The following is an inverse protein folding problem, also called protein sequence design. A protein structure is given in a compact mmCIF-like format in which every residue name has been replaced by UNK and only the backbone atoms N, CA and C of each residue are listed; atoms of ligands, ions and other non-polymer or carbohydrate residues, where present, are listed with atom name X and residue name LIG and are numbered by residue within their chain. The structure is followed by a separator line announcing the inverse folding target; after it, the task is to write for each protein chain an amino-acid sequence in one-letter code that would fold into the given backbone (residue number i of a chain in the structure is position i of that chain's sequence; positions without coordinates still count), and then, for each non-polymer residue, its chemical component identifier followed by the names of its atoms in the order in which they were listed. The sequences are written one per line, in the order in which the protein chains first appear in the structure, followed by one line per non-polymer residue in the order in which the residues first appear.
data_IF_530785211689
#
_entry.id   IF_530785211689
#
_cell.length_a   1.000
_cell.length_b   1.000
_cell.length_c   1.000
_cell.angle_alpha   90.00
_cell.angle_beta   90.00
_cell.angle_gamma   90.00
#
_symmetry.space_group_name_H-M   'P 1'
#
loop_
_entity.id
_entity.type
_entity.pdbx_description
1 polymer ?
#
# COMPACT_ATOMS: atom_id res chain seq x y z
N UNK A 1 -9.91 -39.99 52.53
CA UNK A 1 -9.07 -38.62 52.48
C UNK A 1 -7.73 -39.31 51.53
N UNK A 2 -7.76 -39.79 50.19
CA UNK A 2 -7.58 -39.96 49.22
C UNK A 2 -5.65 -38.92 48.93
N UNK A 3 -4.53 -39.60 48.97
CA UNK A 3 -3.40 -38.80 48.90
C UNK A 3 -2.94 -38.86 47.52
N UNK A 4 -2.83 -37.62 47.09
CA UNK A 4 -2.83 -37.54 45.86
C UNK A 4 -1.38 -37.92 45.61
N UNK A 5 -0.25 -38.87 44.62
CA UNK A 5 1.02 -39.31 44.65
C UNK A 5 1.85 -38.28 43.71
N UNK A 6 2.56 -37.93 44.96
CA UNK A 6 3.99 -36.21 44.36
C UNK A 6 4.89 -36.44 43.21
N UNK A 7 4.44 -37.65 42.27
CA UNK A 7 5.07 -37.55 41.30
C UNK A 7 3.87 -37.02 40.22
N UNK A 8 2.35 -36.90 40.18
CA UNK A 8 1.95 -36.27 39.40
C UNK A 8 1.78 -34.82 39.34
N UNK A 9 1.73 -34.23 40.32
CA UNK A 9 2.38 -32.82 41.12
C UNK A 9 3.63 -32.46 40.49
N UNK A 10 4.45 -33.23 40.16
CA UNK A 10 5.72 -32.13 39.42
C UNK A 10 5.92 -32.38 38.13
N UNK A 11 4.95 -33.15 37.13
CA UNK A 11 4.70 -33.31 35.66
C UNK A 11 3.98 -32.27 35.68
N UNK A 12 2.88 -31.93 36.51
CA UNK A 12 1.82 -31.01 35.75
C UNK A 12 2.79 -29.42 36.27
N UNK A 13 3.51 -29.20 37.33
CA UNK A 13 4.31 -28.16 37.39
C UNK A 13 5.07 -27.44 36.44
N UNK A 14 6.19 -28.89 36.18
CA UNK A 14 7.02 -28.87 34.47
C UNK A 14 6.65 -28.88 33.20
N UNK A 15 5.36 -28.93 33.23
CA UNK A 15 3.99 -29.03 31.92
C UNK A 15 3.93 -27.65 31.77
N UNK A 16 3.46 -26.66 32.95
CA UNK A 16 3.04 -25.53 33.24
C UNK A 16 3.84 -24.53 33.09
N UNK A 17 5.19 -24.66 33.41
CA UNK A 17 6.34 -24.11 32.78
C UNK A 17 6.96 -23.93 32.05
N UNK A 18 6.29 -24.94 30.70
CA UNK A 18 6.51 -24.81 29.42
C UNK A 18 5.75 -23.86 28.93
N UNK A 19 4.74 -23.64 29.11
CA UNK A 19 3.64 -22.74 28.50
C UNK A 19 3.68 -21.49 28.74
N UNK A 20 4.90 -21.17 29.83
CA UNK A 20 5.46 -19.72 29.95
C UNK A 20 6.55 -18.93 28.97
N UNK A 21 6.36 -19.46 28.38
CA UNK A 21 7.85 -19.00 27.31
C UNK A 21 6.96 -18.07 27.08
N UNK A 22 6.87 -16.79 27.42
CA UNK A 22 5.98 -15.28 26.95
C UNK A 22 6.56 -15.14 25.54
N UNK A 23 5.83 -15.24 24.59
CA UNK A 23 6.19 -14.56 23.08
C UNK A 23 7.40 -13.40 23.59
N UNK A 24 8.09 -13.17 24.13
CA UNK A 24 9.15 -12.01 23.62
C UNK A 24 8.89 -11.11 22.10
N UNK A 25 8.16 -10.38 22.16
CA UNK A 25 8.27 -9.73 21.01
C UNK A 25 9.54 -8.62 21.33
N UNK A 26 10.62 -9.64 20.14
CA UNK A 26 11.87 -8.66 19.88
C UNK A 26 11.66 -7.02 19.40
N UNK A 27 11.99 -6.43 19.72
CA UNK A 27 11.98 -4.59 19.20
C UNK A 27 12.28 -5.25 17.48
N UNK A 28 11.44 -4.47 16.41
CA UNK A 28 12.01 -4.09 15.40
C UNK A 28 13.53 -3.67 14.95
N UNK A 29 14.57 -4.73 14.07
CA UNK A 29 15.45 -3.87 13.49
C UNK A 29 15.34 -3.06 12.57
N UNK A 30 16.09 -1.78 12.90
CA UNK A 30 15.67 -0.92 11.93
C UNK A 30 17.02 -0.24 10.77
N UNK A 31 16.93 -0.36 9.48
CA UNK A 31 17.98 -0.21 9.25
C UNK A 31 18.38 1.39 9.01
N UNK A 32 19.72 1.85 9.25
CA UNK A 32 20.26 3.07 9.37
C UNK A 32 19.84 4.15 8.56
N UNK A 33 19.91 5.13 9.50
CA UNK A 33 19.10 6.49 8.65
C UNK A 33 20.59 6.97 7.65
N UNK A 34 20.67 6.98 6.52
CA UNK A 34 21.74 7.00 6.01
C UNK A 34 21.29 8.49 4.99
N UNK A 35 20.52 8.58 5.29
CA UNK A 35 20.20 10.25 4.39
C UNK A 35 18.50 10.13 4.23
N UNK A 36 17.43 11.21 3.62
CA UNK A 36 16.50 11.24 2.79
C UNK A 36 16.10 10.05 2.27
N UNK A 37 16.53 9.78 1.41
CA UNK A 37 15.89 8.32 1.15
C UNK A 37 17.18 7.07 1.48
N UNK A 38 16.45 6.30 2.03
CA UNK A 38 16.63 4.53 2.68
C UNK A 38 15.96 3.51 1.86
N UNK A 39 17.23 2.89 0.75
CA UNK A 39 16.51 2.18 -0.09
C UNK A 39 17.02 0.69 -0.07
N UNK A 40 16.81 0.34 1.51
CA UNK A 40 16.86 -1.39 1.64
C UNK A 40 16.45 -2.35 0.74
N UNK A 41 15.11 -1.93 0.41
CA UNK A 41 14.72 -3.11 -0.25
C UNK A 41 14.56 -2.89 -2.30
N UNK A 42 15.96 -2.15 -2.32
CA UNK A 42 16.74 -1.78 -3.89
C UNK A 42 15.71 -1.38 -4.85
N UNK A 43 14.74 -0.87 -4.59
CA UNK A 43 13.28 -0.61 -5.63
C UNK A 43 13.87 0.53 -6.62
N UNK A 44 14.93 1.29 -5.96
CA UNK A 44 15.23 2.94 -6.71
C UNK A 44 16.48 2.58 -7.31
N UNK A 45 16.54 3.50 -8.76
CA UNK A 45 17.93 3.39 -9.23
C UNK A 45 18.73 4.76 -8.27
N UNK A 46 20.25 4.32 -9.05
CA UNK A 46 20.86 5.71 -8.40
C UNK A 46 20.61 7.21 -8.75
N UNK A 47 19.87 7.14 -10.19
CA UNK A 47 19.26 8.57 -10.80
C UNK A 47 18.13 9.05 -9.86
N UNK A 48 16.93 7.84 -9.75
CA UNK A 48 15.81 7.94 -8.35
C UNK A 48 16.23 8.14 -7.06
N UNK A 49 16.88 7.86 -6.82
CA UNK A 49 17.30 8.11 -4.98
C UNK A 49 18.35 9.64 -5.62
N UNK A 50 18.79 9.88 -6.26
CA UNK A 50 19.80 11.01 -6.23
C UNK A 50 18.50 12.55 -6.52
N UNK A 51 17.23 12.06 -7.10
CA UNK A 51 16.50 12.91 -7.82
C UNK A 51 15.66 13.02 -6.01
N UNK A 52 15.15 12.47 -5.80
CA UNK A 52 14.28 12.29 -4.83
C UNK A 52 15.23 12.94 -3.64
N UNK A 53 16.42 12.53 -3.15
CA UNK A 53 17.27 13.22 -2.25
C UNK A 53 17.00 14.74 -2.46
N UNK A 54 17.64 15.40 -3.71
CA UNK A 54 17.33 16.76 -3.95
C UNK A 54 16.37 17.13 -3.96
N UNK A 55 15.31 16.56 -4.48
CA UNK A 55 13.44 17.04 -4.18
C UNK A 55 13.56 17.30 -2.37
N UNK A 56 13.31 15.89 -2.05
CA UNK A 56 13.34 16.48 -0.04
C UNK A 56 14.08 17.28 0.50
N UNK A 57 15.35 17.60 -0.05
CA UNK A 57 16.36 18.31 0.49
C UNK A 57 16.04 19.92 0.11
N UNK A 58 15.79 20.29 -0.87
CA UNK A 58 15.06 21.28 -1.85
C UNK A 58 13.42 21.89 -0.49
N UNK A 59 13.11 20.80 -0.53
CA UNK A 59 11.71 21.07 0.87
C UNK A 59 12.05 21.57 1.69
N UNK A 60 12.94 20.73 2.59
CA UNK A 60 13.37 21.53 3.90
C UNK A 60 14.77 22.31 4.06
N UNK A 61 15.20 22.82 3.01
CA UNK A 61 15.47 24.50 2.95
C UNK A 61 14.60 25.36 3.04
N UNK A 62 13.59 25.11 2.38
CA UNK A 62 12.62 26.28 2.14
C UNK A 62 11.79 26.11 3.34
N UNK A 63 10.84 25.06 3.73
CA UNK A 63 9.95 24.99 5.28
C UNK A 63 10.40 24.65 6.58
N UNK A 64 11.74 24.05 6.14
CA UNK A 64 12.58 23.00 7.24
C UNK A 64 11.70 21.40 7.72
N UNK A 65 10.90 21.36 6.62
CA UNK A 65 9.59 19.85 6.73
C UNK A 65 10.97 19.06 6.59
N UNK A 66 10.92 18.21 7.38
CA UNK A 66 11.63 16.79 7.04
C UNK A 66 11.00 15.71 6.21
N UNK A 67 10.95 14.92 5.19
CA UNK A 67 10.22 13.94 4.65
C UNK A 67 11.59 12.85 4.20
N UNK A 68 11.34 11.64 4.41
CA UNK A 68 12.31 10.40 4.80
C UNK A 68 11.46 9.71 3.78
N UNK A 69 11.72 9.20 3.01
CA UNK A 69 11.48 7.70 2.03
C UNK A 69 12.17 6.74 2.60
N UNK A 70 11.40 5.61 3.10
CA UNK A 70 12.27 4.02 3.29
C UNK A 70 11.68 3.12 2.57
N UNK A 71 12.55 2.20 2.30
CA UNK A 71 11.90 0.91 1.18
C UNK A 71 12.86 -0.09 2.29
N UNK A 72 11.67 -1.03 2.83
CA UNK A 72 12.10 -1.65 3.58
C UNK A 72 11.96 -3.62 3.03
N UNK A 73 12.63 -4.55 3.30
CA UNK A 73 12.42 -6.09 3.00
C UNK A 73 11.30 -6.89 3.40
N UNK A 74 11.42 -6.36 4.78
CA UNK A 74 10.22 -7.00 5.43
C UNK A 74 9.68 -6.05 6.68
N UNK A 75 8.77 -6.51 7.10
CA UNK A 75 7.88 -5.90 8.46
C UNK A 75 8.47 -6.19 9.67
N UNK A 76 8.57 -7.55 9.60
CA UNK A 76 9.48 -8.56 10.57
C UNK A 76 8.24 -9.26 11.71
N UNK A 77 6.96 -8.80 10.81
CA UNK A 77 5.71 -9.66 11.30
C UNK A 77 4.86 -8.28 12.65
N UNK A 78 5.53 -6.96 12.03
CA UNK A 78 4.67 -6.13 12.58
C UNK A 78 3.61 -5.56 11.35
N UNK A 79 2.69 -4.79 12.12
CA UNK A 79 1.77 -3.42 11.05
C UNK A 79 2.85 -2.58 10.71
N UNK A 80 2.13 -2.14 9.66
CA UNK A 80 3.36 -1.05 8.91
C UNK A 80 3.08 0.05 9.75
N UNK A 81 1.95 0.23 10.45
CA UNK A 81 1.34 0.79 11.44
C UNK A 81 2.45 1.34 12.80
N UNK A 82 2.63 -0.10 13.40
CA UNK A 82 3.76 -0.11 14.01
C UNK A 82 5.25 -0.25 13.79
N UNK A 83 5.40 -0.46 13.11
CA UNK A 83 6.82 -0.46 12.06
C UNK A 83 7.08 1.04 12.12
N UNK A 84 6.18 1.57 10.87
CA UNK A 84 6.43 3.03 10.54
C UNK A 84 6.20 3.71 11.64
N UNK A 85 5.54 4.12 12.85
CA UNK A 85 5.32 4.48 13.81
C UNK A 85 6.73 4.34 14.52
N UNK A 86 7.38 3.13 15.03
CA UNK A 86 8.32 2.65 16.06
C UNK A 86 9.59 3.72 14.91
N UNK A 87 9.50 3.00 13.56
CA UNK A 87 10.91 3.85 12.96
C UNK A 87 11.26 5.37 13.13
N UNK A 88 9.84 5.76 12.36
CA UNK A 88 9.60 7.22 12.59
C UNK A 88 10.51 8.17 14.02
N UNK A 89 9.95 7.26 15.12
CA UNK A 89 10.58 7.45 16.56
C UNK A 89 12.06 7.36 16.82
N UNK A 90 12.29 5.87 16.38
CA UNK A 90 13.55 5.41 16.19
C UNK A 90 14.71 6.52 15.40
N UNK A 91 14.23 7.02 14.45
CA UNK A 91 15.13 7.89 13.47
C UNK A 91 14.78 9.71 14.16
N UNK A 92 13.96 9.92 14.69
CA UNK A 92 13.44 11.30 15.37
C UNK A 92 13.43 12.10 13.61
N UNK A 93 12.64 11.31 13.10
CA UNK A 93 12.77 12.61 11.83
C UNK A 93 11.71 13.56 12.42
N UNK A 94 12.11 15.10 11.59
CA UNK A 94 11.59 16.25 12.35
C UNK A 94 12.17 16.78 13.31
N UNK A 95 11.98 18.23 13.77
CA UNK A 95 12.35 18.71 14.59
C UNK A 95 11.49 18.20 15.89
N UNK A 96 12.15 18.21 17.26
CA UNK A 96 12.12 18.24 18.35
C UNK A 96 10.80 19.54 18.86
N UNK A 97 10.87 20.43 18.28
CA UNK A 97 10.11 22.07 18.47
C UNK A 97 9.01 21.90 17.71
N UNK A 98 9.10 21.51 16.52
CA UNK A 98 8.22 21.45 15.63
C UNK A 98 7.34 19.98 15.46
N UNK A 99 7.83 18.93 15.24
CA UNK A 99 7.33 17.82 15.30
C UNK A 99 6.80 17.76 14.08
N UNK A 100 7.88 17.97 12.62
CA UNK A 100 7.31 18.57 11.64
C UNK A 100 8.49 17.48 10.61
N UNK A 101 8.08 16.33 10.82
CA UNK A 101 8.45 15.07 10.18
C UNK A 101 7.82 14.23 9.45
N UNK A 102 8.19 13.61 7.92
CA UNK A 102 6.68 12.86 7.38
C UNK A 102 7.83 11.87 6.93
N UNK A 103 7.18 10.79 7.09
CA UNK A 103 8.38 9.67 7.01
C UNK A 103 7.03 8.54 6.09
N UNK A 104 7.75 8.14 4.56
CA UNK A 104 7.14 7.41 3.30
C UNK A 104 8.01 6.03 4.06
N UNK A 105 7.22 5.29 4.26
CA UNK A 105 7.31 3.62 4.07
C UNK A 105 6.72 2.67 3.22
N UNK A 106 7.80 2.18 2.62
CA UNK A 106 7.21 1.05 1.70
C UNK A 106 7.58 -0.85 1.63
N UNK A 107 7.14 -1.34 2.01
CA UNK A 107 7.13 -2.71 2.69
C UNK A 107 6.65 -3.90 1.03
N UNK A 108 8.23 -4.18 -0.11
CA UNK A 108 6.92 -4.82 -1.36
C UNK A 108 6.76 -6.54 -0.75
N UNK A 109 7.39 -7.18 0.50
CA UNK A 109 6.86 -7.79 0.07
C UNK A 109 5.55 -8.70 0.78
N UNK A 110 5.42 -7.54 2.09
CA UNK A 110 4.17 -7.44 2.53
C UNK A 110 3.21 -6.49 2.10
N UNK A 111 3.36 -5.84 0.53
CA UNK A 111 2.33 -5.06 -0.43
C UNK A 111 2.06 -4.32 0.57
N UNK A 112 2.63 -3.42 1.35
CA UNK A 112 2.38 -2.10 1.79
C UNK A 112 2.90 -1.17 2.09
N UNK A 113 2.43 0.28 1.96
CA UNK A 113 2.84 1.25 2.10
C UNK A 113 2.24 2.32 2.73
N UNK A 114 3.14 3.03 3.65
CA UNK A 114 2.58 3.74 4.62
C UNK A 114 3.09 5.57 4.73
N UNK A 115 2.12 6.39 4.92
CA UNK A 115 2.37 7.59 5.26
C UNK A 115 2.63 8.04 6.47
N UNK A 116 3.60 7.99 7.44
CA UNK A 116 3.56 8.67 8.58
C UNK A 116 3.85 9.56 8.75
N UNK A 117 3.05 10.98 9.72
CA UNK A 117 2.92 12.37 10.01
C UNK A 117 3.16 12.12 11.11
N UNK A 118 3.84 13.65 11.59
CA UNK A 118 4.82 14.01 12.81
C UNK A 118 3.66 14.85 12.82
N UNK A 119 3.26 15.02 14.35
CA UNK A 119 2.33 15.96 15.44
C UNK A 119 2.50 17.31 14.59
N UNK A 120 3.48 17.90 13.78
CA UNK A 120 2.95 19.23 13.52
C UNK A 120 2.46 19.67 12.63
N UNK A 121 2.74 18.52 11.43
CA UNK A 121 2.33 18.32 9.98
C UNK A 121 0.52 17.81 9.96
N UNK A 122 -0.12 17.39 10.86
CA UNK A 122 -1.00 16.65 11.36
C UNK A 122 -2.37 17.94 10.20
N UNK A 123 -2.41 18.81 10.84
CA UNK A 123 -3.27 19.88 10.07
C UNK A 123 -2.82 20.12 9.06
N UNK A 124 -1.83 19.83 7.89
CA UNK A 124 -1.74 19.67 6.68
C UNK A 124 -1.71 18.73 5.78
N UNK A 125 -1.10 17.78 6.22
CA UNK A 125 -1.29 16.16 6.11
C UNK A 125 -1.86 15.66 6.61
N UNK A 126 -3.40 15.83 6.81
CA UNK A 126 -4.19 14.61 7.49
C UNK A 126 -4.41 13.80 7.11
N UNK A 127 -4.79 12.57 7.55
CA UNK A 127 -5.07 11.17 6.82
C UNK A 127 -5.97 11.04 5.91
N UNK A 128 -6.77 11.83 5.57
CA UNK A 128 -7.48 12.33 4.22
C UNK A 128 -6.59 12.33 3.03
N UNK A 129 -5.71 13.19 3.13
CA UNK A 129 -4.23 13.74 2.14
C UNK A 129 -3.52 12.20 2.30
N UNK A 130 -3.08 11.77 3.22
CA UNK A 130 -2.02 10.75 3.36
C UNK A 130 -2.90 9.69 1.67
N UNK A 131 -3.88 9.58 2.97
CA UNK A 131 -4.81 8.24 2.06
C UNK A 131 -5.32 8.64 0.38
N UNK A 132 -5.52 10.18 0.11
CA UNK A 132 -5.56 10.26 -1.44
C UNK A 132 -3.87 10.05 -2.42
N UNK A 133 -3.48 10.81 -1.67
CA UNK A 133 -1.43 10.24 -1.77
C UNK A 133 -1.29 8.72 -2.24
N UNK A 134 -1.36 7.93 -1.21
CA UNK A 134 -1.39 6.46 -1.74
C UNK A 134 -2.40 5.82 -2.47
N UNK A 135 -3.75 6.19 -2.50
CA UNK A 135 -4.59 5.89 -3.31
C UNK A 135 -4.89 6.35 -4.67
N UNK A 136 -4.43 7.65 -5.16
CA UNK A 136 -4.32 7.89 -5.99
C UNK A 136 -3.51 7.84 -7.26
N UNK A 137 -1.87 8.41 -6.16
CA UNK A 137 -0.66 8.34 -7.28
C UNK A 137 0.23 7.16 -6.89
N UNK A 138 0.18 6.51 -5.81
CA UNK A 138 1.38 4.90 -5.29
C UNK A 138 0.63 3.68 -6.05
N UNK A 139 -0.74 3.64 -5.50
CA UNK A 139 -1.25 2.10 -5.35
C UNK A 139 -1.22 1.66 -6.63
N UNK A 140 -1.85 2.72 -7.67
CA UNK A 140 -1.80 2.09 -9.14
C UNK A 140 -0.87 1.64 -9.72
N UNK A 141 0.18 2.63 -9.65
CA UNK A 141 2.35 2.42 -9.59
C UNK A 141 2.14 1.08 -9.24
N UNK A 142 2.00 0.85 -7.75
CA UNK A 142 2.96 -0.20 -7.50
C UNK A 142 1.80 -1.71 -7.96
N UNK A 143 0.34 -1.97 -7.94
CA UNK A 143 -0.34 -2.75 -9.10
C UNK A 143 0.50 -2.92 -10.09
N UNK A 144 1.06 -2.29 -10.81
CA UNK A 144 1.96 -1.98 -11.74
C UNK A 144 3.40 -2.39 -11.57
N UNK A 145 3.73 -2.92 -11.06
CA UNK A 145 5.14 -3.31 -10.58
C UNK A 145 6.25 -1.89 -10.31
N UNK A 146 5.53 -0.90 -10.96
CA UNK A 146 6.19 0.57 -10.98
C UNK A 146 6.84 1.18 -10.07
N UNK A 147 7.53 0.38 -8.77
CA UNK A 147 7.43 0.88 -7.81
C UNK A 147 8.08 2.25 -7.49
N UNK A 148 9.41 2.55 -8.82
CA UNK A 148 9.92 3.83 -8.37
C UNK A 148 9.43 5.20 -9.08
N UNK A 149 7.94 4.81 -9.92
CA UNK A 149 7.15 5.78 -10.40
C UNK A 149 6.34 5.98 -9.03
N UNK A 150 5.54 5.17 -8.64
CA UNK A 150 4.53 5.75 -7.46
C UNK A 150 5.26 5.75 -6.26
N UNK A 151 6.64 5.72 -5.91
CA UNK A 151 7.19 6.80 -4.98
C UNK A 151 7.50 8.16 -5.13
N UNK A 152 8.04 8.37 -6.47
CA UNK A 152 8.72 9.76 -7.13
C UNK A 152 7.27 10.15 -7.23
N UNK A 153 5.92 9.69 -7.66
CA UNK A 153 4.56 10.41 -7.46
C UNK A 153 4.22 10.50 -5.68
N UNK A 154 4.19 9.91 -5.20
CA UNK A 154 3.62 9.88 -3.73
C UNK A 154 4.20 11.04 -3.61
N UNK A 155 5.98 11.15 -3.40
CA UNK A 155 6.82 12.33 -2.92
C UNK A 155 6.47 13.66 -3.20
N UNK A 156 6.23 13.61 -4.70
CA UNK A 156 5.72 15.11 -5.04
C UNK A 156 4.47 15.59 -4.74
N UNK A 157 3.49 14.16 -4.46
CA UNK A 157 2.19 14.46 -3.89
C UNK A 157 2.48 15.56 -2.05
N UNK A 158 3.31 14.20 -1.56
CA UNK A 158 3.76 15.06 -0.50
C UNK A 158 4.58 16.24 -0.31
N UNK A 159 4.90 16.81 -1.24
CA UNK A 159 5.89 17.86 -1.32
C UNK A 159 4.36 19.28 -1.64
N UNK A 160 3.78 18.75 -3.05
CA UNK A 160 2.84 20.07 -3.23
C UNK A 160 2.10 19.94 -1.72
N UNK A 161 1.37 19.13 -0.80
CA UNK A 161 0.41 19.07 0.62
C UNK A 161 1.50 20.37 1.37
N UNK A 162 2.70 19.44 1.62
CA UNK A 162 3.59 20.66 2.79
C UNK A 162 3.89 21.65 2.38
N UNK A 163 3.89 22.23 0.54
CA UNK A 163 3.64 23.83 0.19
C UNK A 163 2.56 24.21 0.23
N UNK A 164 1.35 24.03 0.21
CA UNK A 164 0.56 24.45 0.21
C UNK A 164 -0.71 24.31 -1.15
N UNK A 165 0.09 23.44 -1.98
CA UNK A 165 -0.92 23.74 -2.94
C UNK A 165 -2.02 21.94 -2.56
N UNK A 166 -2.44 22.01 -1.38
CA UNK A 166 -3.30 20.90 -0.84
C UNK A 166 -4.48 20.80 -2.23
N UNK A 167 -5.22 21.98 -2.36
CA UNK A 167 -6.47 22.05 -3.25
C UNK A 167 -6.31 21.31 -5.12
N UNK A 168 -5.06 21.57 -5.49
CA UNK A 168 -4.55 20.81 -6.44
C UNK A 168 -4.16 19.45 -6.69
N UNK A 169 -3.87 18.75 -5.31
CA UNK A 169 -3.98 17.36 -4.91
C UNK A 169 -5.35 17.12 -5.15
N UNK A 170 -6.36 17.86 -4.35
CA UNK A 170 -7.71 16.94 -4.29
C UNK A 170 -8.33 17.51 -5.93
N UNK A 171 -7.81 18.04 -6.41
CA UNK A 171 -8.66 18.66 -8.27
C UNK A 171 -7.72 17.25 -9.05
N UNK A 172 -6.60 16.84 -8.93
CA UNK A 172 -5.89 15.87 -9.33
C UNK A 172 -6.83 14.56 -8.93
N UNK A 173 -6.88 14.41 -7.71
CA UNK A 173 -7.37 12.91 -7.64
C UNK A 173 -8.80 12.67 -8.02
N UNK A 174 -9.83 13.73 -7.93
CA UNK A 174 -11.36 14.07 -8.78
C UNK A 174 -10.69 13.64 -9.80
N UNK A 175 -9.78 14.44 -10.88
CA UNK A 175 -9.99 14.29 -12.17
C UNK A 175 -9.39 12.54 -12.35
N UNK A 176 -8.64 11.89 -11.64
CA UNK A 176 -8.30 10.78 -12.01
C UNK A 176 -9.17 9.42 -11.62
N UNK A 177 -10.28 9.79 -10.25
CA UNK A 177 -10.94 9.00 -10.09
C UNK A 177 -12.32 9.13 -11.43
N UNK A 178 -12.21 10.48 -12.04
CA UNK A 178 -13.41 10.64 -13.07
C UNK A 178 -12.81 9.51 -14.21
N UNK A 179 -11.75 9.69 -14.10
CA UNK A 179 -10.80 9.15 -15.88
C UNK A 179 -11.11 7.53 -15.65
N UNK A 180 -10.67 6.89 -14.26
CA UNK A 180 -10.84 5.50 -13.68
C UNK A 180 -12.36 4.90 -13.93
N UNK A 181 -13.26 5.77 -13.76
CA UNK A 181 -14.84 5.34 -13.78
C UNK A 181 -14.87 4.71 -15.34
N UNK A 182 -15.16 3.30 -14.99
CA UNK A 182 -15.56 2.52 -16.40
C UNK A 182 -16.44 3.75 -17.15
N UNK A 183 -16.08 4.21 -18.25
CA UNK A 183 -17.48 5.02 -19.35
C UNK A 183 -18.66 3.81 -19.15
N UNK A 184 -19.71 4.15 -18.50
CA UNK A 184 -20.74 3.59 -18.84
C UNK A 184 -20.89 3.15 -20.47
N UNK A 185 -20.31 1.82 -20.79
CA UNK A 185 -20.57 1.55 -21.96
C UNK A 185 -21.83 1.21 -22.46
N UNK A 186 -22.23 2.46 -22.94
CA UNK A 186 -23.72 2.74 -23.86
C UNK A 186 -24.12 1.78 -25.15
N UNK A 187 -23.05 0.94 -25.09
CA UNK A 187 -22.94 -0.26 -25.96
C UNK A 187 -23.67 -1.46 -25.37
N UNK A 188 -22.76 -1.61 -24.17
CA UNK A 188 -23.75 -2.50 -23.26
C UNK A 188 -24.60 -2.49 -22.62
N UNK A 189 -25.21 -1.26 -22.21
CA UNK A 189 -26.53 -0.73 -21.99
C UNK A 189 -27.72 -1.02 -22.96
N UNK A 190 -27.43 -0.60 -24.56
CA UNK A 190 -27.90 -0.91 -25.24
C UNK A 190 -28.37 -2.30 -25.58
N UNK A 191 -27.06 -2.98 -25.52
CA UNK A 191 -27.52 -4.54 -25.84
C UNK A 191 -28.03 -4.72 -24.67
N UNK A 192 -27.78 -4.88 -23.67
CA UNK A 192 -28.65 -5.59 -22.24
C UNK A 192 -30.38 -4.79 -22.49
N UNK A 193 -30.97 -3.54 -22.70
CA UNK A 193 -31.87 -3.49 -23.37
C UNK A 193 -32.38 -3.71 -24.29
N UNK A 194 -31.86 -4.17 -25.43
CA UNK A 194 -32.54 -4.77 -26.54
C UNK A 194 -32.46 -6.49 -26.22
N UNK A 195 -32.11 -7.14 -25.15
CA UNK A 195 -32.22 -8.43 -25.10
C UNK A 195 -33.70 -8.36 -23.98
N UNK A 196 -33.52 -7.31 -23.02
CA UNK A 196 -34.37 -7.30 -22.16
C UNK A 196 -35.89 -7.26 -22.96
N UNK A 197 -35.90 -6.19 -24.11
CA UNK A 197 -36.96 -5.78 -24.74
C UNK A 197 -37.53 -7.00 -25.81
N UNK A 198 -36.64 -8.05 -26.50
CA UNK A 198 -36.67 -9.19 -27.04
C UNK A 198 -36.99 -10.16 -26.13
N UNK A 199 -36.85 -10.91 -24.83
CA UNK A 199 -37.32 -11.58 -23.89
C UNK A 199 -38.93 -11.21 -23.61
N UNK A 200 -38.94 -10.27 -23.53
CA UNK A 200 -40.73 -9.18 -23.17
C UNK A 200 -41.50 -9.52 -24.56
N UNK A 201 -41.22 -9.30 -25.82
CA UNK A 201 -41.55 -9.84 -27.05
C UNK A 201 -41.75 -10.97 -27.00
N UNK A 202 -40.75 -12.17 -26.55
CA UNK A 202 -40.80 -13.29 -26.84
C UNK A 202 -42.12 -13.74 -25.87
N UNK A 203 -42.08 -13.26 -24.54
CA UNK A 203 -43.47 -14.15 -23.52
C UNK A 203 -44.37 -13.20 -24.25
N UNK A 204 -44.25 -12.05 -24.75
CA UNK A 204 -45.93 -11.75 -25.36
C UNK A 204 -46.07 -12.52 -25.92
N UNK A 205 -45.24 -12.76 -27.39
CA UNK A 205 -45.94 -13.50 -28.49
C UNK A 205 -45.84 -15.11 -28.26
N UNK A 206 -45.21 -15.43 -26.90
CA UNK A 206 -45.96 -16.61 -26.88
C UNK A 206 -46.89 -16.69 -25.75
N UNK A 207 -47.23 -15.80 -24.88
CA UNK A 207 -49.18 -15.54 -24.54
C UNK A 207 -50.14 -15.61 -25.46
N UNK A 208 -49.75 -15.45 -26.60
CA UNK A 208 -50.63 -15.66 -27.58
C UNK A 208 -51.45 -16.90 -27.52
N UNK A 209 -52.77 -17.15 -27.95
CA UNK A 209 -52.95 -18.55 -27.93
C UNK A 209 -53.25 -18.99 -29.65
N UNK A 210 -52.61 -19.31 -30.31
CA UNK A 210 -52.07 -19.52 -31.36
C UNK A 210 -51.30 -19.59 -32.50
N UNK A 211 -50.96 -21.52 -31.94
CA UNK A 211 -50.21 -22.36 -33.09
C UNK A 211 -49.48 -23.34 -32.69
N UNK A 212 -50.37 -24.49 -32.33
CA UNK A 212 -49.61 -25.82 -32.44
C UNK A 212 -48.73 -25.99 -33.79
N UNK A 213 -47.02 -26.25 -33.09
CA UNK A 213 -46.18 -26.98 -34.52
C UNK A 213 -45.45 -27.76 -33.87
N UNK A 214 -45.62 -28.73 -33.56
CA UNK A 214 -44.55 -30.12 -33.42
C UNK A 214 -43.47 -30.13 -34.62
N UNK A 215 -42.06 -30.03 -33.57
CA UNK A 215 -40.94 -30.30 -34.17
C UNK A 215 -39.90 -30.85 -33.01
N UNK A 216 -39.39 -31.99 -33.22
CA UNK A 216 -38.22 -32.75 -32.71
C UNK A 216 -37.29 -32.32 -32.31
N UNK A 217 -36.55 -32.79 -31.59
CA UNK A 217 -35.32 -32.59 -30.60
C UNK A 217 -34.11 -32.99 -31.50
N UNK A 218 -33.04 -32.99 -30.94
CA UNK A 218 -31.50 -33.15 -31.34
C UNK A 218 -30.78 -32.39 -29.94
N UNK A 219 -29.62 -33.34 -29.85
CA UNK A 219 -28.51 -32.69 -28.98
C UNK A 219 -27.41 -31.92 -29.16
N UNK A 220 -27.23 -31.22 -28.36
CA UNK A 220 -26.20 -30.16 -28.67
C UNK A 220 -25.13 -30.30 -27.87
N UNK A 221 -23.69 -30.82 -28.47
CA UNK A 221 -22.44 -31.45 -28.35
C UNK A 221 -21.58 -29.81 -27.35
N UNK A 222 -21.45 -29.70 -26.11
CA UNK A 222 -20.10 -28.18 -26.08
C UNK A 222 -18.94 -28.67 -26.39
N UNK A 223 -18.10 -28.34 -26.96
CA UNK A 223 -16.90 -28.09 -26.33
C UNK A 223 -16.27 -27.42 -25.81
N UNK A 224 -15.40 -27.64 -24.42
CA UNK A 224 -14.62 -27.01 -23.39
C UNK A 224 -13.30 -26.23 -23.76
N UNK A 225 -12.81 -24.56 -22.96
CA UNK A 225 -11.73 -24.52 -23.48
C UNK A 225 -10.82 -25.14 -22.79
N UNK A 226 -9.50 -25.48 -23.17
CA UNK A 226 -8.16 -25.85 -22.45
C UNK A 226 -7.61 -24.48 -22.15
N UNK A 227 -6.50 -24.96 -21.18
CA UNK A 227 -5.62 -24.10 -20.84
C UNK A 227 -4.19 -24.21 -21.34
N UNK A 228 -3.67 -23.37 -21.32
CA UNK A 228 -1.78 -23.42 -21.78
C UNK A 228 -1.34 -22.20 -21.16
N UNK A 229 -0.59 -23.08 -20.28
CA UNK A 229 0.76 -22.69 -19.19
C UNK A 229 1.81 -22.11 -19.76
N UNK A 230 2.17 -21.46 -19.72
CA UNK A 230 3.94 -21.43 -19.62
C UNK A 230 4.52 -19.43 -19.15
N UNK A 231 5.30 -19.32 -18.47
CA UNK A 231 6.33 -19.62 -18.34
C UNK A 231 7.78 -18.71 -18.13
N UNK A 232 8.45 -18.62 -16.93
CA UNK A 232 9.79 -17.98 -17.06
C UNK A 232 10.88 -16.97 -17.12
N UNK A 233 11.49 -16.35 -16.44
CA UNK A 233 12.71 -15.94 -16.31
C UNK A 233 12.97 -14.60 -15.98
N UNK A 234 13.12 -14.00 -15.27
CA UNK A 234 15.37 -14.25 -15.01
C UNK A 234 15.72 -13.23 -15.36
N UNK A 235 16.70 -12.12 -14.48
CA UNK A 235 17.65 -11.37 -14.63
C UNK A 235 18.08 -10.79 -13.43
N UNK A 236 19.16 -10.88 -12.81
CA UNK A 236 19.92 -10.26 -11.54
C UNK A 236 20.16 -9.52 -12.14
N UNK A 237 20.83 -7.58 -11.89
CA UNK A 237 22.17 -7.40 -11.69
C UNK A 237 21.98 -6.12 -10.50
N UNK A 238 23.30 -6.62 -9.70
CA UNK A 238 23.84 -6.11 -8.40
C UNK A 238 24.51 -4.48 -8.88
N UNK A 239 24.49 -4.07 -7.93
CA UNK A 239 25.66 -3.00 -8.09
C UNK A 239 25.49 -1.11 -7.59
N UNK A 240 26.18 -0.82 -6.00
CA UNK A 240 26.44 0.39 -5.92
C UNK A 240 26.20 1.53 -4.87
N UNK A 241 26.57 1.12 -3.97
CA UNK A 241 27.45 2.38 -3.01
C UNK A 241 27.86 3.47 -3.46
N UNK A 242 26.95 4.58 -2.93
CA UNK A 242 27.78 6.04 -3.37
C UNK A 242 27.31 6.86 -2.03
N UNK A 243 28.77 7.27 -1.38
CA UNK A 243 28.35 7.72 -0.05
C UNK A 243 27.58 9.47 -0.15
N UNK A 244 26.76 9.40 0.71
CA UNK A 244 25.29 11.10 1.04
C UNK A 244 26.71 11.56 2.74
N UNK A 245 26.41 12.77 2.17
CA UNK A 245 26.54 13.58 3.84
C UNK A 245 25.54 13.30 4.72
N UNK A 246 26.18 13.02 5.97
CA UNK A 246 25.32 12.73 7.15
C UNK A 246 23.70 13.55 7.38
N UNK A 247 22.66 12.58 7.13
CA UNK A 247 21.32 13.14 7.32
C UNK A 247 21.07 12.76 8.69
N UNK A 248 20.53 13.71 9.48
CA UNK A 248 20.37 13.20 11.11
C UNK A 248 19.16 13.86 11.33
N UNK A 249 17.86 13.05 12.04
CA UNK A 249 16.69 13.24 12.28
C UNK A 249 16.81 14.47 13.62
N UNK A 250 16.07 15.44 13.38
CA UNK A 250 15.88 16.34 14.77
C UNK A 250 15.29 16.28 16.06
N UNK A 251 14.89 14.96 16.13
CA UNK A 251 14.40 14.37 17.29
C UNK A 251 12.80 14.68 17.42
N UNK A 252 12.04 14.80 16.17
CA UNK A 252 10.76 14.86 15.98
C UNK A 252 10.00 13.91 16.24
N UNK A 253 8.49 13.83 17.01
CA UNK A 253 8.11 13.08 17.54
C UNK A 253 6.79 12.95 16.64
N UNK A 254 6.11 11.39 16.45
CA UNK A 254 5.05 10.86 16.01
C UNK A 254 3.93 10.60 17.18
N UNK A 255 2.62 10.48 16.32
CA UNK A 255 1.55 10.61 16.99
C UNK A 255 0.45 9.12 16.59
N UNK A 256 1.13 9.05 15.44
CA UNK A 256 0.63 7.61 14.93
C UNK A 256 -0.47 8.41 13.32
N UNK A 257 -0.53 9.80 13.26
CA UNK A 257 -1.47 9.95 12.20
C UNK A 257 -0.34 9.83 10.94
N UNK A 258 -1.57 9.88 9.79
CA UNK A 258 -1.27 9.29 8.56
C UNK A 258 -1.84 8.25 7.99
N UNK A 259 -1.70 7.96 7.37
CA UNK A 259 -2.53 6.55 6.32
C UNK A 259 -1.33 5.49 5.44
N UNK A 260 -2.14 4.67 5.31
CA UNK A 260 -1.53 3.33 4.77
C UNK A 260 -2.77 2.38 3.65
N UNK A 261 -1.82 1.85 3.08
CA UNK A 261 -2.52 1.40 1.48
C UNK A 261 -2.29 -0.27 1.39
N UNK A 262 -2.57 -0.89 0.44
CA UNK A 262 -2.21 -2.55 0.02
C UNK A 262 -2.81 -2.33 -1.44
N UNK A 263 -1.64 -2.99 -1.75
CA UNK A 263 -1.77 -3.81 -3.40
C UNK A 263 -1.71 -5.10 -3.61
#
# INVERSE_FOLDING_TARGET
MASMPRRTIAGAAFIALLFWVGSASAEPTFPVLTGRVVDDANLLSASDKAALTAELKALEDKSSDQVVVVTVHSLQGYTIEEYGYQLGRHWGIGTKELNNGVLLVVAPTERKVRIEVGRGLEPIVTDAIANIIISTSMLPQFRSGNFAEGIKDGVHDIVLALTGDAAELEQRAKSRKDADQPAIDWLMVIFWTIIILWVVYSMYRASQPGAVGRSRGGPIIMPGPGWGSGGSGGGWSSGGDSGGGGFSGGGGDFGGGGSSGSW
#
